data_IF_525802675140
#
_entry.id   IF_525802675140
#
_cell.length_a   1.000
_cell.length_b   1.000
_cell.length_c   1.000
_cell.angle_alpha   90.00
_cell.angle_beta   90.00
_cell.angle_gamma   90.00
#
_symmetry.space_group_name_H-M   'P 1'
#
loop_
_entity.id
_entity.type
_entity.pdbx_description
1 polymer ?
#
# COMPACT_ATOMS: atom_id res chain seq x y z
N UNK A 1 10.39 9.34 4.86
CA UNK A 1 9.95 9.78 6.01
C UNK A 1 8.53 9.28 5.36
N UNK A 2 8.27 8.65 6.12
CA UNK A 2 6.76 7.70 5.94
C UNK A 2 5.59 9.57 6.36
N UNK A 3 4.70 9.88 5.42
CA UNK A 3 3.51 10.88 4.93
C UNK A 3 2.74 10.27 6.91
N UNK A 4 2.22 11.27 7.39
CA UNK A 4 1.34 11.51 8.35
C UNK A 4 0.33 12.23 7.74
N UNK A 5 0.14 12.30 7.08
CA UNK A 5 -0.89 13.47 6.09
C UNK A 5 -1.03 13.56 4.50
N UNK A 6 -1.90 13.92 3.68
CA UNK A 6 -2.38 13.99 2.49
C UNK A 6 -1.35 15.60 1.99
N UNK A 7 -0.69 16.09 2.94
CA UNK A 7 0.34 17.48 2.65
C UNK A 7 1.30 16.79 2.64
N UNK A 8 1.87 16.14 3.22
CA UNK A 8 3.03 15.35 2.58
C UNK A 8 3.51 15.03 1.43
N UNK A 9 2.04 14.64 0.66
CA UNK A 9 2.67 14.27 -0.38
C UNK A 9 2.11 15.27 -1.25
N UNK A 10 2.10 16.49 -0.73
CA UNK A 10 2.12 17.78 -1.68
C UNK A 10 0.77 17.97 -2.70
N UNK A 11 -0.40 17.21 -2.02
CA UNK A 11 -1.59 17.47 -2.33
C UNK A 11 -2.24 18.79 -2.27
N UNK A 12 -1.79 20.05 -2.02
CA UNK A 12 -1.88 21.31 -1.57
C UNK A 12 -1.55 22.32 -2.85
N UNK A 13 -0.26 21.55 -3.89
CA UNK A 13 0.50 22.58 -4.48
C UNK A 13 -0.06 22.22 -5.61
N UNK A 14 -0.54 23.30 -7.08
CA UNK A 14 -0.97 23.41 -7.45
C UNK A 14 -0.41 22.78 -8.75
N UNK A 15 0.90 22.28 -8.93
CA UNK A 15 1.31 21.33 -9.67
C UNK A 15 0.85 20.02 -9.82
N UNK A 16 0.35 19.64 -8.60
CA UNK A 16 -0.52 18.50 -8.11
C UNK A 16 -2.50 18.17 -8.05
N UNK A 17 -2.65 18.80 -8.59
CA UNK A 17 -4.09 19.61 -9.06
C UNK A 17 -5.10 17.97 -9.47
N UNK A 18 -4.52 17.33 -9.86
CA UNK A 18 -5.18 15.92 -10.71
C UNK A 18 -4.92 15.00 -9.72
N UNK A 19 -4.09 14.57 -8.67
CA UNK A 19 -3.87 13.92 -7.64
C UNK A 19 -5.01 14.66 -6.09
N UNK A 20 -5.02 15.75 -6.23
CA UNK A 20 -5.83 16.04 -4.94
C UNK A 20 -7.34 15.91 -5.33
N UNK A 21 -7.37 16.21 -7.01
CA UNK A 21 -9.33 15.45 -7.44
C UNK A 21 -8.95 14.25 -7.36
N UNK A 22 -7.88 13.53 -7.61
CA UNK A 22 -8.37 11.57 -7.43
C UNK A 22 -8.84 11.59 -5.81
N UNK A 23 -7.80 12.22 -5.17
CA UNK A 23 -7.87 12.22 -3.42
C UNK A 23 -9.35 12.41 -3.18
N UNK A 24 -10.17 13.13 -3.47
CA UNK A 24 -11.26 13.72 -3.34
C UNK A 24 -12.28 12.80 -4.16
N UNK A 25 -12.02 11.87 -5.08
CA UNK A 25 -12.91 11.27 -5.61
C UNK A 25 -12.60 9.49 -5.08
N UNK A 26 -11.97 9.40 -4.20
CA UNK A 26 -11.96 8.33 -3.24
C UNK A 26 -12.91 8.40 -2.01
N UNK A 27 -12.55 9.79 -1.34
CA UNK A 27 -13.18 10.26 0.22
C UNK A 27 -14.72 10.47 -0.24
N UNK A 28 -15.06 10.66 -1.50
CA UNK A 28 -16.41 10.80 -2.01
C UNK A 28 -16.66 9.29 -2.47
N UNK A 29 -16.21 8.07 -2.73
CA UNK A 29 -16.61 7.22 -3.24
C UNK A 29 -16.84 7.24 -4.85
N UNK A 30 -16.46 8.42 -5.88
CA UNK A 30 -16.66 8.47 -7.25
C UNK A 30 -15.77 7.59 -7.91
N UNK A 31 -14.80 7.29 -7.56
CA UNK A 31 -13.82 6.59 -7.82
C UNK A 31 -12.98 5.11 -7.38
N UNK A 32 -12.12 4.12 -7.65
CA UNK A 32 -11.85 3.38 -6.64
C UNK A 32 -9.68 3.26 -7.10
N UNK A 33 -9.39 3.64 -5.51
CA UNK A 33 -8.06 3.43 -5.70
C UNK A 33 -6.97 1.66 -5.98
N UNK A 34 -8.16 0.51 -6.65
CA UNK A 34 -7.96 -0.40 -7.15
C UNK A 34 -7.91 -0.17 -8.53
N UNK A 35 -8.12 0.71 -9.08
CA UNK A 35 -8.45 0.69 -10.50
C UNK A 35 -7.01 1.07 -11.17
N UNK A 36 -7.11 0.37 -12.49
CA UNK A 36 -5.35 -0.31 -12.91
C UNK A 36 -5.16 1.21 -13.55
N UNK A 37 -3.95 1.20 -14.22
CA UNK A 37 -3.40 2.58 -15.00
C UNK A 37 -4.48 2.98 -16.12
N UNK A 38 -4.67 1.83 -17.15
CA UNK A 38 -5.87 2.33 -18.36
C UNK A 38 -7.16 3.38 -18.01
N UNK A 39 -7.36 2.51 -16.72
CA UNK A 39 -9.13 3.13 -16.54
C UNK A 39 -8.83 4.34 -15.87
N UNK A 40 -7.75 4.83 -14.90
CA UNK A 40 -6.87 5.60 -14.62
C UNK A 40 -7.05 6.51 -15.96
N UNK A 41 -6.13 6.46 -16.83
CA UNK A 41 -6.32 7.21 -17.83
C UNK A 41 -7.44 7.92 -18.80
N UNK A 42 -7.98 6.56 -18.93
CA UNK A 42 -9.38 6.84 -19.28
C UNK A 42 -10.05 8.17 -18.90
N UNK A 43 -10.23 8.25 -17.14
CA UNK A 43 -10.92 9.27 -16.56
C UNK A 43 -10.51 10.67 -16.87
N UNK A 44 -9.14 10.12 -16.28
CA UNK A 44 -8.20 12.02 -16.13
C UNK A 44 -7.46 12.66 -16.93
N UNK A 45 -7.17 11.35 -17.27
CA UNK A 45 -6.15 11.93 -18.76
C UNK A 45 -6.77 12.96 -19.85
N UNK A 46 -6.97 14.40 -19.91
CA UNK A 46 -7.78 15.04 -20.37
C UNK A 46 -7.21 15.98 -20.98
N UNK A 47 -5.71 16.16 -21.66
CA UNK A 47 -5.17 17.28 -21.77
C UNK A 47 -3.12 16.24 -22.08
N UNK A 48 -2.67 15.73 -21.82
CA UNK A 48 -1.67 15.43 -21.95
C UNK A 48 -0.68 15.86 -21.18
N UNK A 49 -0.84 16.51 -20.14
CA UNK A 49 0.43 16.88 -18.94
C UNK A 49 0.05 15.92 -17.81
N UNK A 50 1.68 15.52 -18.13
CA UNK A 50 2.57 14.21 -16.93
C UNK A 50 1.54 12.89 -16.86
N UNK A 51 2.28 12.16 -16.01
CA UNK A 51 1.83 10.99 -15.97
C UNK A 51 0.43 11.02 -15.26
N UNK A 52 -0.18 10.98 -15.50
CA UNK A 52 -2.06 10.62 -14.42
C UNK A 52 -1.34 9.17 -13.21
N UNK A 53 -0.94 8.61 -14.23
CA UNK A 53 -0.96 7.01 -13.19
C UNK A 53 0.12 7.74 -11.86
N UNK A 54 1.30 8.58 -12.53
CA UNK A 54 2.22 9.14 -11.18
C UNK A 54 1.49 9.94 -10.11
N UNK A 55 -0.01 10.52 -10.72
CA UNK A 55 -0.35 11.61 -9.81
C UNK A 55 -1.70 10.35 -8.93
N UNK A 56 -1.94 9.65 -10.07
CA UNK A 56 -2.65 8.53 -8.88
C UNK A 56 -2.22 7.51 -7.86
N UNK A 57 -1.18 7.21 -8.01
CA UNK A 57 -0.22 6.31 -7.30
C UNK A 57 0.56 7.88 -5.98
N UNK A 58 0.18 8.60 -5.89
CA UNK A 58 0.26 9.90 -4.97
C UNK A 58 -0.96 9.96 -4.36
N UNK A 59 -1.97 10.01 -4.56
CA UNK A 59 -3.32 10.24 -4.58
C UNK A 59 -3.61 8.65 -3.55
N UNK A 60 -3.36 7.78 -4.02
CA UNK A 60 -3.93 6.32 -3.23
C UNK A 60 -2.75 6.41 -1.88
N UNK A 61 -1.23 7.11 -1.94
CA UNK A 61 -0.52 7.02 -0.49
C UNK A 61 -1.02 8.17 0.40
N UNK A 62 -1.16 9.39 -0.41
CA UNK A 62 -2.54 10.20 0.46
C UNK A 62 -4.10 10.10 1.21
N UNK A 63 -4.31 9.10 0.18
CA UNK A 63 -5.63 8.56 1.00
C UNK A 63 -5.22 7.65 2.14
N UNK A 64 -4.27 6.82 1.95
CA UNK A 64 -3.93 6.13 3.11
C UNK A 64 -3.40 6.36 4.00
N UNK A 65 -3.17 7.72 4.36
CA UNK A 65 -2.91 8.53 5.54
C UNK A 65 -4.63 8.62 6.24
N UNK A 66 -5.62 8.75 5.20
CA UNK A 66 -6.96 8.69 5.95
C UNK A 66 -7.36 7.66 5.87
N UNK A 67 -7.26 6.35 5.42
CA UNK A 67 -7.76 6.03 5.52
C UNK A 67 -7.36 4.36 4.96
N UNK A 68 -6.06 3.84 6.17
CA UNK A 68 -5.12 3.30 5.67
C UNK A 68 -4.92 1.82 6.40
N UNK A 69 -4.19 0.80 6.13
CA UNK A 69 -3.66 -0.47 6.14
C UNK A 69 -2.38 -0.82 6.11
N UNK A 70 -1.68 -1.62 6.79
CA UNK A 70 -0.53 -2.20 7.01
C UNK A 70 -0.79 -3.49 6.29
N UNK A 71 -0.11 -3.61 4.67
CA UNK A 71 0.17 -4.61 4.57
C UNK A 71 1.20 -5.50 4.77
N UNK A 72 1.01 -6.96 4.78
CA UNK A 72 2.63 -7.35 4.62
C UNK A 72 2.79 -8.52 3.57
N UNK A 73 3.56 -8.50 2.90
CA UNK A 73 3.70 -9.09 1.36
C UNK A 73 5.21 -10.21 1.93
N UNK A 74 5.11 -11.31 1.05
CA UNK A 74 6.36 -12.28 1.12
C UNK A 74 6.78 -11.59 -0.28
N UNK A 75 8.07 -11.34 -0.89
CA UNK A 75 8.64 -11.39 -1.98
C UNK A 75 9.20 -12.46 -2.55
N UNK A 76 9.56 -13.11 -1.78
CA UNK A 76 10.33 -14.34 -2.24
C UNK A 76 9.21 -15.25 -3.12
N UNK A 77 8.02 -15.45 -2.41
CA UNK A 77 7.22 -16.01 -3.13
C UNK A 77 5.98 -15.16 -3.95
N UNK A 78 6.32 -13.47 -3.53
CA UNK A 78 5.46 -12.74 -4.85
C UNK A 78 3.98 -12.89 -3.89
N UNK A 79 3.24 -12.92 -3.16
CA UNK A 79 1.96 -12.82 -2.47
C UNK A 79 1.63 -12.29 -1.38
N UNK A 80 0.12 -11.64 -0.96
CA UNK A 80 -0.15 -11.36 0.17
C UNK A 80 -0.12 -12.44 1.45
N UNK A 81 0.53 -11.69 2.41
CA UNK A 81 0.62 -12.60 3.94
C UNK A 81 -1.04 -12.52 4.77
N UNK A 82 -0.99 -10.84 5.38
CA UNK A 82 -1.57 -10.45 6.02
C UNK A 82 -2.04 -8.61 6.06
N UNK A 83 -2.87 -7.80 6.39
CA UNK A 83 -3.17 -6.70 6.71
C UNK A 83 -3.90 -6.48 7.89
N UNK A 84 -3.33 -5.48 8.54
CA UNK A 84 -4.45 -4.62 9.95
C UNK A 84 -4.74 -2.79 9.42
N UNK A 85 -5.84 -2.73 9.72
CA UNK A 85 -6.17 -1.57 9.69
C UNK A 85 -5.35 -0.43 10.45
N UNK A 86 -5.31 0.51 10.13
CA UNK A 86 -5.08 2.00 10.87
C UNK A 86 -6.08 2.53 11.69
N UNK A 87 -6.49 2.47 12.84
CA UNK A 87 -7.20 3.18 13.76
C UNK A 87 -6.45 4.81 13.54
N UNK A 88 -6.91 5.37 13.20
CA UNK A 88 -6.43 6.67 14.15
C UNK A 88 -5.21 6.92 13.10
N UNK A 89 -3.91 7.49 13.87
CA UNK A 89 -2.70 7.89 13.16
C UNK A 89 -1.97 6.74 13.24
N UNK A 90 -0.86 6.60 11.76
CA UNK A 90 -0.18 5.75 11.72
C UNK A 90 1.08 5.84 12.89
N UNK A 91 1.44 4.13 13.81
CA UNK A 91 1.91 4.14 15.18
C UNK A 91 3.38 3.36 14.37
N UNK A 92 4.24 3.72 14.60
CA UNK A 92 5.60 2.98 14.44
C UNK A 92 5.53 1.53 14.91
N UNK A 93 5.08 1.43 16.37
CA UNK A 93 5.30 0.39 17.35
C UNK A 93 3.95 -0.55 17.34
N UNK A 94 2.92 0.05 16.65
CA UNK A 94 2.13 -1.25 16.43
C UNK A 94 2.05 -1.66 14.92
N UNK A 95 2.45 -0.88 14.02
CA UNK A 95 3.20 -1.82 12.82
C UNK A 95 3.84 -2.96 13.10
N UNK A 96 5.25 -2.48 14.00
CA UNK A 96 6.49 -3.16 14.54
C UNK A 96 5.75 -4.76 15.32
N UNK A 97 4.87 -4.55 15.71
CA UNK A 97 4.24 -5.51 16.81
C UNK A 97 3.26 -6.59 15.87
N UNK A 98 2.34 -5.62 15.24
CA UNK A 98 1.79 -6.53 13.96
C UNK A 98 2.59 -7.21 12.94
N UNK A 99 3.75 -6.92 12.58
CA UNK A 99 4.72 -7.40 11.28
C UNK A 99 5.27 -9.03 12.45
N UNK A 100 5.89 -8.82 13.76
CA UNK A 100 6.10 -9.83 14.87
C UNK A 100 5.24 -10.82 14.25
N UNK A 101 4.16 -10.58 15.01
CA UNK A 101 2.53 -12.05 14.96
C UNK A 101 2.68 -12.36 13.59
N UNK A 102 2.37 -12.00 12.88
CA UNK A 102 1.95 -12.13 11.33
C UNK A 102 3.27 -12.85 10.81
N UNK A 103 4.31 -12.75 11.15
CA UNK A 103 5.60 -13.14 10.71
C UNK A 103 6.02 -14.66 11.24
N UNK A 104 5.91 -14.42 12.93
CA UNK A 104 5.77 -15.52 13.61
C UNK A 104 4.49 -16.57 12.81
N UNK A 105 3.41 -15.92 12.21
CA UNK A 105 2.15 -17.57 12.08
C UNK A 105 2.10 -17.79 10.59
N UNK A 106 3.26 -16.82 9.98
CA UNK A 106 3.54 -17.09 8.42
C UNK A 106 4.82 -17.98 8.60
N UNK A 107 5.54 -18.10 9.33
CA UNK A 107 6.81 -18.54 9.71
C UNK A 107 6.20 -19.96 9.87
N UNK A 108 5.24 -20.83 10.78
CA UNK A 108 5.01 -21.72 11.23
C UNK A 108 4.35 -22.40 9.63
N UNK A 109 3.04 -21.97 9.10
CA UNK A 109 2.52 -22.08 7.82
C UNK A 109 3.66 -22.56 7.19
N UNK A 110 4.69 -21.90 6.75
CA UNK A 110 6.08 -22.42 6.00
C UNK A 110 6.71 -23.62 5.94
N UNK A 111 6.57 -24.01 7.53
CA UNK A 111 7.55 -25.01 8.00
C UNK A 111 6.90 -26.10 7.89
N UNK A 112 5.33 -25.83 7.98
CA UNK A 112 4.42 -26.96 7.82
C UNK A 112 4.43 -27.40 6.61
N UNK A 113 4.66 -26.36 5.08
CA UNK A 113 4.32 -27.34 3.61
C UNK A 113 6.18 -27.41 3.64
N UNK A 114 6.85 -27.50 4.58
CA UNK A 114 8.32 -27.96 4.16
C UNK A 114 8.87 -27.06 3.55
N UNK A 115 9.03 -26.04 3.78
CA UNK A 115 10.01 -24.84 2.75
C UNK A 115 11.14 -24.40 4.10
N UNK A 116 12.01 -23.57 3.09
CA UNK A 116 13.05 -24.29 3.88
C UNK A 116 13.81 -22.30 3.22
N UNK A 117 14.76 -22.15 4.03
CA UNK A 117 15.73 -20.61 3.57
C UNK A 117 15.29 -19.85 3.91
N UNK A 118 15.64 -18.27 3.70
CA UNK A 118 14.51 -16.93 4.26
C UNK A 118 13.68 -16.65 3.25
N UNK A 119 13.08 -15.73 4.03
CA UNK A 119 11.87 -15.26 3.52
C UNK A 119 11.93 -13.56 4.13
N UNK A 120 11.80 -13.06 2.88
CA UNK A 120 11.84 -11.28 3.35
C UNK A 120 10.65 -10.98 2.53
N UNK A 121 9.90 -10.54 4.56
CA UNK A 121 8.69 -9.53 3.79
C UNK A 121 9.04 -8.34 4.12
N UNK A 122 7.99 -7.47 3.13
CA UNK A 122 7.90 -6.20 3.11
C UNK A 122 6.97 -5.84 3.69
N UNK A 123 6.86 -4.49 4.19
CA UNK A 123 5.77 -3.79 4.81
C UNK A 123 5.60 -2.55 3.75
N UNK A 124 3.94 -2.35 3.45
CA UNK A 124 3.38 -1.69 2.59
C UNK A 124 2.41 -0.70 3.54
N UNK A 125 2.38 0.71 3.38
CA UNK A 125 0.84 1.38 4.03
C UNK A 125 0.02 1.40 2.49
N UNK A 126 -1.34 1.02 2.30
CA UNK A 126 -1.90 0.99 1.13
C UNK A 126 -3.58 1.78 1.91
N UNK A 127 -4.28 2.15 0.82
CA UNK A 127 -5.51 2.21 0.98
C UNK A 127 -5.90 1.10 2.11
N UNK A 128 -7.25 1.16 2.87
CA UNK A 128 -7.97 0.36 3.19
C UNK A 128 -8.77 -0.88 2.04
N UNK A 129 -8.52 -2.16 1.93
CA UNK A 129 -9.14 -2.67 1.63
C UNK A 129 -8.90 -4.01 1.86
N UNK A 130 -9.92 -5.88 0.96
CA UNK A 130 -9.03 -6.53 0.88
C UNK A 130 -8.25 -7.05 -0.43
N UNK A 131 -6.91 -7.43 0.41
CA UNK A 131 -5.86 -7.89 -0.44
C UNK A 131 -5.55 -9.19 -1.17
N UNK A 132 -6.59 -10.21 -0.11
CA UNK A 132 -6.11 -11.08 -0.87
C UNK A 132 -6.09 -11.56 -2.09
N UNK A 133 -6.75 -10.57 -3.37
CA UNK A 133 -6.89 -11.93 -4.31
C UNK A 133 -5.94 -10.52 -5.44
N UNK A 134 -5.29 -9.37 -5.09
CA UNK A 134 -4.34 -9.00 -5.47
C UNK A 134 -3.44 -8.82 -6.23
N UNK A 135 -2.80 -8.64 -7.20
CA UNK A 135 -1.29 -9.27 -7.73
C UNK A 135 -0.60 -8.36 -6.80
N UNK A 136 0.75 -9.56 -6.67
CA UNK A 136 2.29 -8.25 -5.82
C UNK A 136 2.28 -6.72 -6.55
N UNK A 137 2.43 -6.88 -7.87
CA UNK A 137 2.61 -5.57 -8.69
C UNK A 137 2.55 -4.47 -7.81
N UNK A 138 0.87 -4.44 -7.15
CA UNK A 138 0.22 -3.85 -6.61
C UNK A 138 0.87 -3.15 -5.52
N UNK A 139 1.69 -4.00 -5.13
CA UNK A 139 1.97 -3.34 -3.78
C UNK A 139 3.12 -2.62 -3.09
N UNK A 140 4.25 -2.69 -4.33
CA UNK A 140 5.13 -1.87 -4.43
C UNK A 140 4.48 -0.70 -5.50
N UNK A 141 3.87 -0.96 -5.95
CA UNK A 141 3.38 0.01 -7.28
C UNK A 141 2.84 1.44 -6.15
N UNK A 142 1.43 0.98 -5.83
CA UNK A 142 0.92 1.98 -5.40
C UNK A 142 0.84 2.14 -4.07
N UNK A 143 1.77 1.24 -2.88
CA UNK A 143 2.16 1.36 -1.70
C UNK A 143 2.91 1.91 -1.03
N UNK A 144 2.78 2.49 -0.27
CA UNK A 144 4.15 3.78 0.58
C UNK A 144 4.84 2.31 1.36
N UNK A 145 6.11 2.48 0.91
CA UNK A 145 7.37 1.53 1.62
C UNK A 145 7.10 1.61 3.00
N UNK A 146 7.32 1.08 4.30
CA UNK A 146 7.25 1.39 5.65
C UNK A 146 8.79 0.57 6.04
N UNK A 147 8.72 -1.20 6.20
CA UNK A 147 10.10 -1.18 6.14
C UNK A 147 10.07 -2.73 5.78
N UNK A 148 11.48 -3.85 6.28
CA UNK A 148 11.14 -5.38 5.69
C UNK A 148 11.86 -5.90 6.90
N UNK A 149 11.37 -7.06 6.83
CA UNK A 149 11.99 -7.83 7.94
C UNK A 149 12.49 -9.60 7.09
N UNK A 150 13.36 -9.65 7.61
CA UNK A 150 14.08 -11.29 6.97
C UNK A 150 14.07 -12.11 8.19
N UNK A 151 13.13 -13.02 7.49
CA UNK A 151 12.88 -14.17 9.19
C UNK A 151 13.31 -15.63 7.67
N UNK A 152 14.23 -16.60 8.46
CA UNK A 152 14.73 -17.49 8.19
C UNK A 152 13.86 -19.24 8.68
N UNK A 153 13.94 -19.66 8.12
CA UNK A 153 13.03 -21.11 7.94
C UNK A 153 14.42 -22.01 7.66
N UNK A 154 14.12 -22.70 9.35
CA UNK A 154 15.06 -23.78 9.91
C UNK A 154 14.20 -24.69 10.54
#
# INVERSE_FOLDING_TARGET
>A
MIGTSPLDYGIDKASNGIAARMLKDFEEGHFSFLADESTVEQRYNQSGQGSVWHDFKRACRAYSTLNGCVVIVDDTNECFVDSVDINGEYEFEFANAFAINVATTYRERLLALGKQGSVRLTLYRLPRANYENTAWGHFWERGEYIGEMRMALA
#
